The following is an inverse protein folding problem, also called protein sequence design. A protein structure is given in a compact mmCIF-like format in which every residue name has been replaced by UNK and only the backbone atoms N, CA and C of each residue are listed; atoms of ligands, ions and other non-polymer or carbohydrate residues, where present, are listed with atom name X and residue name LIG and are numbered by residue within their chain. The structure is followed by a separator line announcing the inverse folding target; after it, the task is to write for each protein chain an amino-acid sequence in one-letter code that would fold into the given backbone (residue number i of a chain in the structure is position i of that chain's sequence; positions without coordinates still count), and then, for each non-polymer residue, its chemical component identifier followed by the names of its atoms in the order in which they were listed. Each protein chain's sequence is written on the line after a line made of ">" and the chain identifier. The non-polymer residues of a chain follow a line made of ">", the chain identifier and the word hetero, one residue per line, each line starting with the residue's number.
data_IF_494281123688
#
_entry.id   IF_494281123688
#
_cell.length_a   1.000
_cell.length_b   1.000
_cell.length_c   1.000
_cell.angle_alpha   90.00
_cell.angle_beta   90.00
_cell.angle_gamma   90.00
#
_symmetry.space_group_name_H-M   'P 1'
#
loop_
_entity.id
_entity.type
_entity.pdbx_description
1 polymer ?
#
# COMPACT_ATOMS: atom_id res chain seq x y z
N UNK A 1 20.87 49.90 -45.90
CA UNK A 1 22.61 49.37 -46.35
C UNK A 1 23.78 49.68 -45.37
N UNK A 2 23.71 48.68 -44.61
CA UNK A 2 24.63 47.41 -44.97
C UNK A 2 25.61 47.80 -44.45
N UNK A 3 26.16 47.39 -43.14
CA UNK A 3 27.81 46.45 -43.21
C UNK A 3 27.20 45.39 -41.60
N UNK A 4 27.58 44.49 -41.66
CA UNK A 4 28.12 43.18 -41.68
C UNK A 4 29.05 43.19 -40.20
N UNK A 5 29.14 42.18 -39.71
CA UNK A 5 29.18 40.92 -39.49
C UNK A 5 30.51 40.77 -38.62
N UNK A 6 30.29 40.21 -37.09
CA UNK A 6 31.52 39.25 -36.35
C UNK A 6 31.15 39.10 -35.18
N UNK A 7 31.16 38.33 -34.45
CA UNK A 7 31.64 36.81 -34.68
C UNK A 7 31.10 35.67 -33.93
N UNK A 8 31.34 34.48 -34.87
CA UNK A 8 31.02 32.95 -33.39
C UNK A 8 30.16 32.64 -32.49
N UNK A 9 29.32 31.75 -32.66
CA UNK A 9 29.70 30.82 -31.80
C UNK A 9 29.14 30.17 -30.29
N UNK A 10 27.70 30.15 -29.93
CA UNK A 10 28.12 29.34 -28.86
C UNK A 10 25.89 28.45 -29.12
N UNK A 11 26.35 27.36 -29.94
CA UNK A 11 25.29 26.07 -29.91
C UNK A 11 24.84 26.02 -29.00
N UNK A 12 24.18 26.07 -27.88
CA UNK A 12 23.61 25.15 -26.68
C UNK A 12 22.14 24.09 -27.28
N UNK A 13 22.43 23.46 -26.87
CA UNK A 13 21.01 22.07 -26.90
C UNK A 13 20.87 21.75 -25.59
N UNK A 14 20.16 22.25 -24.68
CA UNK A 14 19.79 21.59 -23.42
C UNK A 14 18.86 22.06 -23.06
N UNK A 15 17.80 22.42 -23.51
CA UNK A 15 15.91 23.26 -22.83
C UNK A 15 15.30 22.38 -23.09
N UNK A 16 15.21 21.55 -23.85
CA UNK A 16 14.22 20.22 -24.35
C UNK A 16 14.03 19.01 -23.27
N UNK A 17 15.25 18.90 -22.62
CA UNK A 17 15.47 17.70 -21.99
C UNK A 17 15.31 17.71 -20.59
N UNK A 18 15.28 18.97 -19.83
CA UNK A 18 14.71 19.27 -18.84
C UNK A 18 13.21 19.23 -18.50
N UNK A 19 12.68 19.71 -19.40
CA UNK A 19 11.21 19.96 -19.60
C UNK A 19 9.92 18.80 -18.94
N UNK A 20 11.37 17.41 -19.63
CA UNK A 20 10.59 15.88 -19.59
C UNK A 20 10.63 15.29 -17.86
N UNK A 21 11.70 16.21 -17.38
CA UNK A 21 12.27 15.79 -16.05
C UNK A 21 10.77 16.47 -14.54
N UNK A 22 10.83 17.53 -14.79
CA UNK A 22 10.15 18.00 -14.43
C UNK A 22 8.17 17.58 -14.50
N UNK A 23 8.09 17.52 -15.50
CA UNK A 23 6.62 16.70 -15.95
C UNK A 23 6.38 15.39 -15.05
N UNK A 24 7.14 14.51 -15.13
CA UNK A 24 7.05 13.31 -14.41
C UNK A 24 6.86 13.01 -12.89
N UNK A 25 7.07 14.27 -12.06
CA UNK A 25 7.35 14.81 -10.79
C UNK A 25 6.23 14.75 -10.31
N UNK A 26 5.65 15.97 -11.49
CA UNK A 26 4.00 16.54 -11.29
C UNK A 26 3.19 15.37 -11.30
N UNK A 27 3.20 14.16 -12.43
CA UNK A 27 2.70 13.48 -12.84
C UNK A 27 2.65 12.10 -11.78
N UNK A 28 3.49 12.20 -10.88
CA UNK A 28 3.75 10.63 -10.05
C UNK A 28 2.69 11.21 -8.90
N UNK A 29 2.71 12.40 -8.46
CA UNK A 29 1.81 12.54 -6.95
C UNK A 29 0.30 13.07 -7.65
N UNK A 30 0.01 13.70 -8.70
CA UNK A 30 -1.22 13.91 -9.68
C UNK A 30 -1.69 12.04 -9.82
N UNK A 31 -0.88 11.26 -10.31
CA UNK A 31 -1.54 9.66 -10.62
C UNK A 31 -1.89 9.30 -9.24
N UNK A 32 -1.75 9.34 -8.28
CA UNK A 32 -1.65 8.91 -6.48
C UNK A 32 -3.19 10.03 -6.19
N UNK A 33 -3.10 11.05 -6.43
CA UNK A 33 -4.44 11.52 -6.45
C UNK A 33 -5.30 11.35 -7.79
N UNK A 34 -4.92 10.95 -8.83
CA UNK A 34 -5.70 10.62 -9.51
C UNK A 34 -6.85 9.14 -9.81
N UNK A 35 -5.93 8.17 -8.94
CA UNK A 35 -6.08 6.85 -8.82
C UNK A 35 -7.34 6.90 -7.95
N UNK A 36 -7.69 7.92 -6.86
CA UNK A 36 -8.69 8.34 -6.07
C UNK A 36 -9.23 9.01 -6.54
N UNK A 37 -9.59 9.50 -7.22
CA UNK A 37 -10.53 10.18 -8.22
C UNK A 37 -12.04 9.64 -9.13
N UNK A 38 -11.39 8.51 -9.81
CA UNK A 38 -12.11 7.98 -11.00
C UNK A 38 -13.33 6.89 -9.70
N UNK A 39 -12.37 6.18 -8.55
CA UNK A 39 -13.46 5.48 -7.80
C UNK A 39 -14.73 6.07 -7.06
N UNK A 40 -14.65 7.32 -7.31
CA UNK A 40 -15.80 8.14 -6.77
C UNK A 40 -17.22 8.17 -6.93
N UNK A 41 -16.96 7.68 -8.50
CA UNK A 41 -18.04 7.91 -9.15
C UNK A 41 -19.23 6.54 -8.94
N UNK A 42 -18.81 5.54 -8.25
CA UNK A 42 -19.72 4.22 -8.05
C UNK A 42 -20.19 4.17 -6.82
N UNK A 43 -19.47 4.50 -5.80
CA UNK A 43 -20.05 4.76 -4.44
C UNK A 43 -20.64 5.80 -3.69
N UNK A 44 -21.85 6.38 -4.81
CA UNK A 44 -22.50 7.82 -4.26
C UNK A 44 -23.61 7.30 -3.55
N UNK A 45 -24.22 5.67 -3.81
CA UNK A 45 -25.55 5.53 -3.14
C UNK A 45 -25.15 5.24 -1.46
N UNK A 46 -23.90 4.80 -1.04
CA UNK A 46 -23.77 4.58 0.03
C UNK A 46 -23.36 6.16 1.03
N UNK A 47 -22.95 7.00 -0.02
CA UNK A 47 -22.24 8.22 0.54
C UNK A 47 -22.82 8.99 1.60
N UNK A 48 -24.27 8.65 2.03
CA UNK A 48 -24.93 10.24 2.67
C UNK A 48 -24.73 9.52 4.30
N UNK A 49 -24.49 8.63 4.55
CA UNK A 49 -24.82 8.38 5.70
C UNK A 49 -23.09 8.01 6.56
N UNK A 50 -22.50 8.26 5.77
CA UNK A 50 -20.72 7.53 6.24
C UNK A 50 -20.19 9.08 5.77
N UNK A 51 -20.54 10.29 5.18
CA UNK A 51 -20.02 11.33 5.48
C UNK A 51 -19.92 12.44 6.58
N UNK A 52 -21.11 11.65 7.59
CA UNK A 52 -21.33 12.80 8.67
C UNK A 52 -20.96 12.27 9.82
N UNK A 53 -20.14 10.90 9.68
CA UNK A 53 -18.94 10.56 10.60
C UNK A 53 -17.81 11.04 10.07
N UNK A 54 -17.49 10.58 9.19
CA UNK A 54 -16.17 10.70 8.65
C UNK A 54 -15.30 12.56 7.90
N UNK A 55 -16.83 13.22 7.45
CA UNK A 55 -16.92 14.67 6.70
C UNK A 55 -15.81 15.45 7.47
N UNK A 56 -16.59 15.55 9.16
CA UNK A 56 -15.37 16.77 9.58
C UNK A 56 -13.64 16.37 9.67
N UNK A 57 -13.50 15.09 9.79
CA UNK A 57 -12.26 14.46 9.70
C UNK A 57 -11.41 14.82 8.71
N UNK A 58 -11.92 14.41 7.31
CA UNK A 58 -11.67 14.31 5.86
C UNK A 58 -10.90 15.89 5.43
N UNK A 59 -11.87 17.22 5.59
CA UNK A 59 -11.65 18.08 4.80
C UNK A 59 -10.17 19.12 5.60
N UNK A 60 -9.64 19.19 7.06
CA UNK A 60 -8.92 20.19 7.51
C UNK A 60 -7.30 19.84 7.90
N UNK A 61 -7.14 18.74 7.81
CA UNK A 61 -5.98 17.94 8.26
C UNK A 61 -5.34 16.61 6.95
N UNK A 62 -5.30 17.26 6.32
CA UNK A 62 -4.39 15.85 4.95
C UNK A 62 -3.48 15.13 5.97
N UNK A 63 -2.34 15.95 6.60
CA UNK A 63 -1.23 14.97 6.94
C UNK A 63 -1.72 13.87 8.58
N UNK A 64 -2.29 14.47 9.49
CA UNK A 64 -2.65 14.06 10.68
C UNK A 64 -3.77 12.93 10.35
N UNK A 65 -4.38 12.34 9.12
CA UNK A 65 -5.31 10.82 8.82
C UNK A 65 -4.04 9.81 7.90
N UNK A 66 -3.22 10.06 7.90
CA UNK A 66 -2.00 9.39 7.28
C UNK A 66 -1.48 8.75 8.71
N UNK A 67 -1.11 9.75 9.74
CA UNK A 67 -0.42 9.02 11.21
C UNK A 67 -1.04 8.29 11.85
N UNK A 68 -2.48 8.84 11.61
CA UNK A 68 -3.44 8.19 12.62
C UNK A 68 -3.90 6.64 12.09
N UNK A 69 -4.10 6.46 10.38
CA UNK A 69 -4.37 5.81 10.06
C UNK A 69 -3.63 3.96 10.49
N UNK A 70 -1.99 4.43 10.66
CA UNK A 70 -1.23 3.27 11.19
C UNK A 70 -0.97 3.10 12.87
N UNK A 71 -1.35 3.92 13.46
CA UNK A 71 -1.57 4.08 14.69
C UNK A 71 -3.22 3.68 15.64
N UNK A 72 -4.19 3.56 14.96
CA UNK A 72 -5.33 3.42 15.81
C UNK A 72 -5.70 1.63 15.14
N UNK A 73 -5.40 1.08 14.06
CA UNK A 73 -5.28 -0.45 13.93
C UNK A 73 -4.41 -1.07 14.86
N UNK A 74 -3.06 -0.66 14.91
CA UNK A 74 -2.33 -1.11 15.64
C UNK A 74 -2.28 -0.78 17.37
N UNK A 75 -3.41 -0.40 17.71
CA UNK A 75 -2.80 -0.43 19.47
C UNK A 75 -4.88 -0.69 19.35
N UNK A 76 -5.56 -1.38 18.41
CA UNK A 76 -6.84 -2.57 17.66
C UNK A 76 -6.18 -3.69 18.16
N UNK A 77 -4.94 -4.26 17.16
CA UNK A 77 -4.56 -5.54 17.51
C UNK A 77 -3.91 -6.03 18.54
N UNK A 78 -3.36 -5.11 19.45
CA UNK A 78 -2.57 -5.18 20.55
C UNK A 78 -2.95 -6.27 21.50
N UNK A 79 -4.55 -5.96 21.62
CA UNK A 79 -5.60 -7.03 22.90
C UNK A 79 -5.11 -8.82 22.15
N UNK A 80 -5.48 -8.46 20.75
CA UNK A 80 -5.67 -9.58 19.97
C UNK A 80 -4.51 -10.39 20.04
N UNK A 81 -3.08 -9.74 19.91
CA UNK A 81 -1.96 -10.39 19.97
C UNK A 81 -2.06 -10.91 22.03
N UNK A 82 -1.81 -9.87 22.80
CA UNK A 82 -2.02 -10.77 24.08
C UNK A 82 -2.62 -11.98 24.43
N UNK A 83 -3.84 -11.96 23.78
CA UNK A 83 -5.09 -13.04 23.79
C UNK A 83 -4.04 -14.47 22.86
N UNK A 84 -3.58 -14.62 22.15
CA UNK A 84 -3.13 -15.59 21.28
C UNK A 84 -1.58 -15.94 22.37
N UNK A 85 -1.09 -14.85 22.37
CA UNK A 85 -0.09 -15.07 23.30
C UNK A 85 -0.10 -15.82 25.18
N UNK A 86 -1.20 -15.32 25.31
CA UNK A 86 -2.28 -16.25 27.01
C UNK A 86 -2.55 -17.83 26.39
N UNK A 87 -2.86 -17.68 25.22
CA UNK A 87 -3.37 -18.83 25.06
C UNK A 87 -2.38 -20.17 24.29
N UNK A 88 -1.09 -19.39 23.79
CA UNK A 88 -0.28 -20.05 23.27
C UNK A 88 0.37 -20.79 24.61
N UNK A 89 0.40 -20.26 25.98
CA UNK A 89 1.18 -20.27 26.93
C UNK A 89 0.34 -21.35 27.46
N UNK A 90 -0.79 -21.82 27.86
CA UNK A 90 -1.75 -22.64 28.26
C UNK A 90 -2.33 -23.68 27.62
N UNK A 91 -2.54 -23.79 26.35
CA UNK A 91 -2.54 -24.77 25.41
C UNK A 91 -1.97 -24.71 24.15
N UNK A 92 -0.86 -24.98 24.00
CA UNK A 92 0.40 -24.86 23.42
C UNK A 92 -0.23 -26.63 22.00
N UNK A 93 -1.75 -26.31 21.39
CA UNK A 93 -1.54 -26.92 20.49
C UNK A 93 -1.94 -26.43 18.76
N UNK A 94 -1.75 -27.03 18.16
CA UNK A 94 -1.49 -27.30 16.40
C UNK A 94 -3.03 -26.87 15.70
N UNK A 95 -3.73 -26.26 16.31
CA UNK A 95 -5.29 -26.05 15.92
C UNK A 95 -5.02 -24.44 15.59
N UNK A 96 -5.77 -23.79 14.39
CA UNK A 96 -5.90 -22.52 14.59
C UNK A 96 -6.86 -21.56 15.43
N UNK A 97 -7.53 -20.29 14.94
CA UNK A 97 -8.12 -20.10 16.13
C UNK A 97 -9.67 -20.07 16.69
N UNK A 98 -10.28 -21.41 15.29
CA UNK A 98 -11.30 -22.25 15.86
C UNK A 98 -11.13 -22.97 16.90
N UNK A 99 -10.32 -23.49 17.33
CA UNK A 99 -10.13 -24.74 17.80
C UNK A 99 -10.26 -24.09 19.42
N UNK A 100 -9.37 -22.92 19.82
CA UNK A 100 -9.43 -22.05 20.66
C UNK A 100 -10.70 -21.67 21.18
N UNK A 101 -11.23 -21.08 20.15
CA UNK A 101 -12.48 -20.32 20.08
C UNK A 101 -13.94 -21.33 21.08
N UNK A 102 -13.49 -22.76 20.06
CA UNK A 102 -14.64 -24.04 20.27
C UNK A 102 -14.12 -24.61 22.11
N UNK A 103 -12.88 -24.82 22.50
CA UNK A 103 -12.02 -25.18 23.92
C UNK A 103 -12.81 -24.38 24.85
N UNK A 104 -12.76 -22.82 24.56
CA UNK A 104 -13.09 -22.03 25.95
C UNK A 104 -14.58 -21.56 25.58
N UNK A 105 -15.54 -22.25 24.98
CA UNK A 105 -16.50 -21.93 24.79
C UNK A 105 -17.59 -22.39 25.80
N UNK A 106 -18.85 -22.47 26.27
CA UNK A 106 -19.77 -23.75 26.74
C UNK A 106 -19.88 -24.80 25.96
N UNK A 107 -20.27 -25.78 26.86
CA UNK A 107 -20.13 -27.23 25.79
C UNK A 107 -21.09 -27.40 24.84
N UNK A 108 -22.46 -26.15 25.26
CA UNK A 108 -23.71 -26.36 24.50
C UNK A 108 -23.64 -25.36 22.93
N UNK A 109 -22.72 -24.66 23.04
CA UNK A 109 -22.15 -23.68 21.68
C UNK A 109 -21.22 -23.68 21.39
N UNK A 110 -19.99 -24.91 21.59
CA UNK A 110 -18.80 -24.77 21.43
C UNK A 110 -18.88 -25.42 19.94
N UNK A 111 -19.33 -25.95 19.35
CA UNK A 111 -19.15 -26.10 17.93
C UNK A 111 -20.22 -24.91 16.94
N UNK A 112 -20.99 -24.35 17.82
CA UNK A 112 -21.05 -22.92 16.98
C UNK A 112 -20.42 -21.96 17.00
N UNK A 113 -19.72 -21.75 17.67
CA UNK A 113 -19.05 -20.98 17.41
C UNK A 113 -17.28 -21.19 17.32
N UNK A 114 -17.20 -22.33 17.26
CA UNK A 114 -15.85 -22.67 16.25
C UNK A 114 -15.80 -23.00 14.94
N UNK A 115 -17.50 -23.37 14.43
CA UNK A 115 -17.85 -23.21 13.00
C UNK A 115 -17.85 -21.67 12.65
N UNK A 116 -18.55 -20.80 13.50
CA UNK A 116 -18.33 -19.18 13.00
C UNK A 116 -16.84 -18.76 12.73
N UNK A 117 -16.25 -18.94 13.68
CA UNK A 117 -14.80 -18.94 13.90
C UNK A 117 -14.02 -19.06 12.75
N UNK A 118 -13.61 -20.84 12.37
CA UNK A 118 -13.89 -20.93 11.22
C UNK A 118 -13.71 -20.27 10.14
N UNK A 119 -15.13 -19.92 9.47
CA UNK A 119 -15.73 -19.10 8.54
C UNK A 119 -14.99 -17.99 8.43
N UNK A 120 -14.99 -17.15 9.46
CA UNK A 120 -14.39 -15.61 9.78
C UNK A 120 -12.88 -16.20 9.28
N UNK A 121 -12.27 -17.06 9.70
CA UNK A 121 -11.10 -17.26 9.19
C UNK A 121 -10.40 -17.16 7.60
N UNK A 122 -11.41 -18.13 6.99
CA UNK A 122 -11.34 -18.55 5.82
C UNK A 122 -11.48 -16.71 5.18
N UNK A 123 -12.31 -16.31 5.22
CA UNK A 123 -13.16 -15.49 4.65
C UNK A 123 -11.78 -14.59 4.85
N UNK A 124 -11.23 -14.37 5.67
CA UNK A 124 -10.44 -13.28 6.10
C UNK A 124 -9.47 -13.27 5.39
N UNK A 125 -8.69 -14.80 5.16
CA UNK A 125 -8.00 -15.20 4.10
C UNK A 125 -7.86 -14.99 2.55
N UNK A 126 -9.12 -15.31 2.09
CA UNK A 126 -9.59 -14.30 0.83
C UNK A 126 -10.02 -13.40 0.57
N UNK A 127 -10.16 -12.38 1.36
CA UNK A 127 -10.02 -11.11 1.45
C UNK A 127 -8.79 -10.72 1.50
N UNK A 128 -7.59 -11.06 2.34
CA UNK A 128 -6.18 -10.54 2.23
C UNK A 128 -5.64 -10.73 0.70
N UNK A 129 -5.90 -11.76 0.63
CA UNK A 129 -5.25 -12.33 -0.98
C UNK A 129 -5.82 -11.76 -1.66
N UNK A 130 -6.88 -11.43 -1.88
CA UNK A 130 -7.35 -10.60 -3.42
C UNK A 130 -6.95 -9.32 -3.05
N UNK A 131 -6.84 -8.53 -1.86
CA UNK A 131 -6.31 -7.36 -1.43
C UNK A 131 -4.84 -6.99 -2.05
N UNK A 132 -4.25 -8.12 -1.60
CA UNK A 132 -2.55 -8.32 -2.05
C UNK A 132 -2.63 -8.27 -3.70
N UNK A 133 -3.36 -9.04 -4.39
CA UNK A 133 -2.97 -9.26 -5.81
C UNK A 133 -3.03 -8.21 -6.49
N UNK A 134 -4.69 -7.22 -5.56
CA UNK A 134 -5.03 -5.96 -6.44
C UNK A 134 -3.75 -4.98 -6.40
N UNK A 135 -2.94 -5.14 -5.19
CA UNK A 135 -1.99 -3.93 -4.77
C UNK A 135 -0.48 -3.96 -5.50
N UNK A 136 -0.58 -5.69 -5.95
CA UNK A 136 0.65 -5.74 -7.03
C UNK A 136 0.24 -5.52 -8.45
N UNK A 137 -0.69 -6.01 -8.85
CA UNK A 137 -1.37 -5.24 -10.00
C UNK A 137 -1.56 -4.19 -10.23
N UNK A 138 -1.50 -3.41 -9.33
CA UNK A 138 -1.50 -1.94 -9.37
C UNK A 138 -0.57 -1.28 -9.38
N UNK A 139 1.03 -1.66 -8.96
CA UNK A 139 2.02 -1.47 -8.68
C UNK A 139 2.67 -1.54 -10.05
N UNK A 140 2.50 -3.11 -10.33
CA UNK A 140 2.90 -3.41 -12.11
C UNK A 140 2.44 -2.56 -12.78
N UNK A 141 1.33 -2.07 -13.24
CA UNK A 141 0.74 -1.22 -13.75
C UNK A 141 1.27 0.05 -14.15
N UNK A 142 1.54 0.88 -12.82
CA UNK A 142 2.66 2.00 -12.28
C UNK A 142 4.16 1.73 -13.56
N UNK A 143 4.58 0.75 -13.13
CA UNK A 143 6.54 0.20 -13.60
C UNK A 143 5.64 0.03 -15.27
N UNK A 144 5.07 -0.45 -15.79
CA UNK A 144 4.60 0.03 -17.19
C UNK A 144 4.18 0.93 -17.64
N UNK A 145 3.53 1.85 -17.04
CA UNK A 145 3.38 3.28 -17.77
C UNK A 145 4.46 4.17 -17.80
N UNK A 146 5.56 4.16 -16.54
CA UNK A 146 6.80 4.61 -16.95
C UNK A 146 7.93 4.24 -18.14
N UNK A 147 7.63 3.27 -18.34
CA UNK A 147 8.45 2.17 -19.64
C UNK A 147 7.73 2.75 -20.59
N UNK A 148 6.51 2.85 -20.69
CA UNK A 148 5.67 3.22 -21.87
C UNK A 148 4.44 3.98 -21.76
N UNK A 149 4.73 5.43 -22.00
CA UNK A 149 3.98 6.51 -21.64
C UNK A 149 2.11 6.35 -22.31
N UNK A 150 2.22 5.79 -23.27
CA UNK A 150 0.89 5.43 -24.54
C UNK A 150 -0.25 4.76 -23.81
N UNK A 151 -0.02 3.73 -22.93
CA UNK A 151 -0.28 2.36 -22.95
C UNK A 151 -1.63 2.84 -21.24
N UNK A 152 -2.46 2.99 -22.06
CA UNK A 152 -3.75 3.49 -20.75
C UNK A 152 -4.79 1.93 -20.69
N UNK A 153 -4.03 2.02 -19.18
CA UNK A 153 -4.82 0.67 -18.48
C UNK A 153 -6.35 0.73 -17.87
N UNK A 154 -7.57 0.22 -18.26
CA UNK A 154 -8.03 -0.35 -18.81
C UNK A 154 -9.04 -0.78 -17.16
N UNK A 155 -9.56 -0.95 -16.27
CA UNK A 155 -10.33 -1.63 -15.32
C UNK A 155 -10.52 -2.76 -15.89
N UNK A 156 -10.94 -3.16 -16.92
CA UNK A 156 -11.05 -4.89 -17.39
C UNK A 156 -9.63 -5.74 -17.51
N UNK A 157 -8.54 -4.68 -17.78
CA UNK A 157 -7.19 -5.32 -17.87
C UNK A 157 -6.65 -5.18 -16.46
N UNK A 158 -6.77 -4.45 -15.15
CA UNK A 158 -6.34 -4.17 -14.22
C UNK A 158 -6.97 -5.55 -13.47
N UNK A 159 -7.99 -6.05 -13.24
CA UNK A 159 -8.91 -7.33 -12.87
C UNK A 159 -8.28 -8.30 -13.40
N UNK A 160 -7.59 -8.61 -14.81
CA UNK A 160 -7.72 -9.67 -15.29
C UNK A 160 -5.87 -10.03 -15.04
N UNK A 161 -5.51 -8.76 -14.81
CA UNK A 161 -3.59 -9.36 -14.10
C UNK A 161 -4.08 -9.30 -12.74
N UNK A 162 -4.71 -8.97 -12.15
CA UNK A 162 -4.58 -9.27 -10.37
C UNK A 162 -5.13 -10.92 -10.05
N UNK A 163 -5.77 -11.13 -11.31
CA UNK A 163 -6.54 -12.70 -11.28
C UNK A 163 -5.44 -13.69 -11.89
N UNK A 164 -4.72 -13.24 -12.66
CA UNK A 164 -3.10 -13.87 -13.47
C UNK A 164 -2.30 -14.12 -12.24
N UNK A 165 -1.94 -12.96 -11.40
CA UNK A 165 -1.36 -12.79 -10.03
C UNK A 165 -1.91 -14.25 -9.03
N UNK A 166 -3.06 -14.27 -9.06
CA UNK A 166 -3.70 -14.83 -7.49
C UNK A 166 -3.33 -16.80 -8.31
N UNK A 167 -3.45 -17.09 -9.62
CA UNK A 167 -3.21 -17.72 -10.28
C UNK A 167 -1.47 -18.41 -10.33
N UNK A 168 -0.61 -17.03 -10.14
CA UNK A 168 0.53 -17.76 -10.37
C UNK A 168 0.82 -18.44 -8.37
N UNK A 169 0.10 -17.03 -7.37
CA UNK A 169 1.08 -17.57 -6.68
C UNK A 169 0.41 -18.98 -6.12
N UNK A 170 -1.18 -19.12 -6.39
CA UNK A 170 -1.90 -20.55 -6.34
C UNK A 170 -0.68 -21.60 -6.77
N UNK A 171 -0.34 -21.57 -7.84
CA UNK A 171 0.71 -22.73 -8.56
C UNK A 171 1.72 -22.61 -7.44
N UNK A 172 2.49 -21.58 -7.31
CA UNK A 172 4.15 -21.73 -6.05
C UNK A 172 2.96 -22.12 -4.95
N UNK A 173 2.03 -22.28 -4.24
CA UNK A 173 2.02 -22.85 -3.09
C UNK A 173 1.37 -24.28 -3.17
N UNK A 174 1.42 -24.83 -4.80
CA UNK A 174 1.70 -26.37 -4.80
C UNK A 174 2.97 -27.01 -4.71
N UNK A 175 3.89 -26.12 -4.52
CA UNK A 175 5.44 -26.75 -4.53
C UNK A 175 5.61 -27.38 -2.79
N UNK A 176 6.60 -28.53 -3.05
CA UNK A 176 6.86 -29.30 -1.82
C UNK A 176 7.64 -28.18 -1.07
N UNK A 177 7.10 -28.65 0.25
CA UNK A 177 7.50 -28.20 1.90
C UNK A 177 8.52 -27.41 2.15
N UNK A 178 9.75 -27.95 1.62
CA UNK A 178 11.41 -28.35 1.50
C UNK A 178 11.75 -26.67 0.92
N UNK A 179 11.18 -26.60 -0.03
CA UNK A 179 11.03 -25.05 -1.54
C UNK A 179 10.37 -24.08 -0.68
N UNK A 180 9.45 -24.40 -0.02
CA UNK A 180 8.42 -23.40 0.40
C UNK A 180 9.41 -22.58 1.69
N UNK A 181 10.06 -23.26 2.78
CA UNK A 181 11.11 -22.23 3.68
C UNK A 181 11.69 -21.58 3.18
N UNK A 182 12.71 -21.77 2.15
CA UNK A 182 13.34 -21.35 1.44
C UNK A 182 13.26 -19.69 0.75
N UNK A 183 11.94 -19.88 -0.08
CA UNK A 183 10.63 -18.83 -0.46
C UNK A 183 10.91 -17.81 0.50
N UNK A 184 10.38 -18.42 1.79
CA UNK A 184 9.86 -17.51 2.62
C UNK A 184 11.24 -16.86 3.33
N UNK A 185 12.35 -17.48 3.44
CA UNK A 185 13.53 -16.70 3.76
C UNK A 185 14.12 -15.65 2.86
N UNK A 186 14.00 -15.82 1.99
CA UNK A 186 14.63 -15.08 0.61
C UNK A 186 13.14 -13.71 0.77
N UNK A 187 11.38 -13.96 0.94
CA UNK A 187 11.19 -12.58 0.78
C UNK A 187 11.21 -11.76 2.19
N UNK A 188 11.51 -12.15 3.15
CA UNK A 188 12.00 -12.16 4.40
C UNK A 188 13.33 -11.44 4.54
N UNK A 189 14.38 -11.48 3.46
CA UNK A 189 15.23 -10.67 3.43
C UNK A 189 15.19 -9.60 2.48
N UNK A 190 14.49 -10.32 1.34
CA UNK A 190 14.12 -8.45 0.22
C UNK A 190 13.40 -7.84 1.10
N UNK A 191 12.47 -8.19 1.68
CA UNK A 191 11.22 -6.75 2.50
C UNK A 191 12.92 -6.15 3.27
N UNK A 192 13.32 -6.97 3.77
CA UNK A 192 14.82 -6.18 5.00
C UNK A 192 15.14 -4.69 4.35
N UNK A 193 15.58 -5.53 3.13
CA UNK A 193 16.33 -4.30 1.98
C UNK A 193 15.31 -3.90 1.35
N UNK A 194 14.35 -3.85 1.03
CA UNK A 194 13.26 -2.84 0.71
C UNK A 194 13.14 -1.58 1.55
N UNK A 195 13.16 -1.96 3.29
CA UNK A 195 12.75 -1.06 4.21
C UNK A 195 14.14 -0.59 4.21
N UNK A 196 15.40 -0.79 4.43
CA UNK A 196 16.52 -0.26 4.41
C UNK A 196 16.60 0.67 3.44
N UNK A 197 16.43 0.42 1.52
CA UNK A 197 16.32 1.22 0.73
C UNK A 197 15.30 2.37 0.89
N UNK A 198 14.45 2.08 1.56
CA UNK A 198 13.17 3.12 1.80
C UNK A 198 13.84 4.26 2.93
N UNK A 199 14.57 3.82 4.17
CA UNK A 199 14.94 4.44 4.45
C UNK A 199 16.18 5.49 4.61
N UNK A 200 17.31 4.95 3.68
CA UNK A 200 18.48 5.66 3.21
C UNK A 200 18.19 6.42 1.45
N UNK A 201 16.89 5.92 1.03
CA UNK A 201 16.51 6.53 -0.26
C UNK A 201 16.12 7.40 -0.24
N UNK A 202 15.03 8.00 0.71
CA UNK A 202 14.55 9.13 1.20
C UNK A 202 15.14 10.36 1.65
N UNK A 203 16.67 10.57 2.09
CA UNK A 203 16.95 11.25 2.30
C UNK A 203 18.23 11.57 1.53
N UNK A 204 18.79 10.50 1.04
CA UNK A 204 19.37 10.88 -0.30
C UNK A 204 19.07 11.52 -1.80
N UNK A 205 17.62 11.15 -1.91
CA UNK A 205 16.56 11.52 -2.84
C UNK A 205 16.69 13.07 -2.62
N UNK A 206 16.20 13.50 -1.38
CA UNK A 206 15.96 14.82 -0.88
C UNK A 206 17.45 15.79 -1.37
N UNK A 207 18.50 15.19 -0.51
CA UNK A 207 19.99 15.67 -0.94
C UNK A 207 20.09 15.77 -2.84
N UNK A 208 20.03 15.27 -3.37
CA UNK A 208 19.81 15.39 -4.79
C UNK A 208 19.17 16.09 -5.09
N UNK A 209 17.78 16.63 -5.31
CA UNK A 209 16.92 17.09 -5.19
C UNK A 209 16.84 18.86 -4.86
N UNK A 210 17.79 19.08 -3.74
CA UNK A 210 17.86 20.15 -2.96
C UNK A 210 16.31 20.39 -2.71
N UNK A 211 15.53 19.66 -2.51
CA UNK A 211 14.10 20.03 -1.72
C UNK A 211 14.03 19.82 0.10
N UNK A 212 13.85 20.78 0.41
CA UNK A 212 13.82 21.02 1.93
C UNK A 212 12.62 19.94 2.50
N UNK A 213 12.91 19.06 3.45
CA UNK A 213 12.26 19.05 4.48
C UNK A 213 10.70 19.40 4.78
N UNK A 214 9.52 18.83 4.83
CA UNK A 214 8.22 19.28 5.32
C UNK A 214 8.54 20.76 6.81
N UNK A 215 8.03 21.44 6.72
CA UNK A 215 8.35 22.03 7.99
C UNK A 215 7.36 21.56 9.17
N UNK A 216 8.33 21.47 10.34
CA UNK A 216 7.57 20.95 11.49
C UNK A 216 6.05 21.69 11.89
N UNK A 217 6.03 22.87 11.36
CA UNK A 217 5.30 23.19 11.57
C UNK A 217 3.52 23.40 10.58
N UNK A 218 4.12 22.69 9.07
CA UNK A 218 3.00 22.01 8.54
C UNK A 218 3.02 20.71 8.84
N UNK A 219 3.84 19.85 9.73
CA UNK A 219 3.43 18.36 9.98
C UNK A 219 2.55 18.57 11.15
N UNK A 220 3.19 19.17 12.54
CA UNK A 220 2.74 19.14 13.72
C UNK A 220 1.56 20.91 14.38
N UNK A 221 1.53 21.61 13.25
CA UNK A 221 0.87 22.68 13.50
C UNK A 221 1.87 23.32 14.12
N UNK A 222 1.41 25.14 14.53
CA UNK A 222 1.84 26.00 14.77
C UNK A 222 1.52 25.64 16.26
N UNK A 223 2.83 25.91 17.25
CA UNK A 223 2.73 26.00 18.71
C UNK A 223 2.94 26.91 19.13
N UNK A 224 1.48 27.70 19.30
CA UNK A 224 1.19 28.99 20.34
C UNK A 224 2.43 28.62 21.90
N UNK A 225 3.41 29.29 22.28
CA UNK A 225 4.05 29.10 23.66
C UNK A 225 3.36 29.73 24.27
#
# INVERSE_FOLDING_TARGET
>A
MSDAQSNSRNHEPSTFQENIHNRRCCVLSVSIQSQSSERYHDHVFLSNRLRWILGPFLVSHHQLHYTLGWIIPNVLMLPEVLAVAELASSMPVNGSFYWWAGALAPPAWSHAVSFITGWLNVLTMFASTAAFAYAVSTSLSYVVTIAVPDMVWTDAQMMALSLAVIVVWGALKTLNLEGIAFVYISMAILVLVQAVMLILGLPISHAIKNEPFASAQAVFGEYLN
#
